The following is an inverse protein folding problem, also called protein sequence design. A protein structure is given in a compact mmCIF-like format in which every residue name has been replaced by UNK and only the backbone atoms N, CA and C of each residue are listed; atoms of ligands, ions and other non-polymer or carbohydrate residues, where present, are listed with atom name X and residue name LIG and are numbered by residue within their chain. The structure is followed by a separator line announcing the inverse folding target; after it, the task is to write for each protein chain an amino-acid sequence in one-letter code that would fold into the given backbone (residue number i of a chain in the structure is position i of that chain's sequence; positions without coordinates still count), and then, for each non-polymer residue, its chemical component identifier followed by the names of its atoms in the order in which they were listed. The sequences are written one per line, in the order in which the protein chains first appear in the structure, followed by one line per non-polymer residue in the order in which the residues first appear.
data_IF_539846720236
#
_entry.id   IF_539846720236
#
_cell.length_a   1.000
_cell.length_b   1.000
_cell.length_c   1.000
_cell.angle_alpha   90.00
_cell.angle_beta   90.00
_cell.angle_gamma   90.00
#
_symmetry.space_group_name_H-M   'P 1'
#
loop_
_entity.id
_entity.type
_entity.pdbx_description
1 polymer ?
#
# COMPACT_ATOMS: atom_id res chain seq x y z
N UNK A 1 26.09 42.92 -6.24
CA UNK A 1 25.13 42.46 -5.67
C UNK A 1 24.76 41.40 -6.13
N UNK A 2 24.96 40.09 -5.93
CA UNK A 2 24.81 38.67 -6.67
C UNK A 2 24.36 38.35 -5.38
N UNK A 3 22.67 37.89 -4.81
CA UNK A 3 22.22 37.56 -3.94
C UNK A 3 21.60 36.30 -4.56
N UNK A 4 21.72 34.92 -4.41
CA UNK A 4 20.77 33.70 -5.00
C UNK A 4 21.53 32.64 -5.60
N UNK A 5 21.77 31.64 -4.39
CA UNK A 5 22.21 30.12 -4.12
C UNK A 5 22.45 29.35 -2.94
N UNK A 6 21.26 29.66 -2.49
CA UNK A 6 22.06 28.73 -1.14
C UNK A 6 20.86 27.39 -1.02
N UNK A 7 20.97 26.09 -1.22
CA UNK A 7 20.39 25.16 -0.33
C UNK A 7 18.64 24.62 -1.53
N UNK A 8 18.90 23.90 -2.23
CA UNK A 8 18.34 23.16 -2.84
C UNK A 8 18.94 21.81 -3.49
N UNK A 9 20.04 21.61 -2.76
CA UNK A 9 20.85 20.42 -2.92
C UNK A 9 20.44 18.99 -1.78
N UNK A 10 19.96 18.02 -2.08
CA UNK A 10 19.05 16.82 -1.49
C UNK A 10 17.66 16.59 -1.28
N UNK A 11 16.44 17.09 -1.97
CA UNK A 11 15.22 17.23 -1.96
C UNK A 11 15.09 16.27 -3.17
N UNK A 12 14.07 15.08 -3.20
CA UNK A 12 13.73 14.69 -3.67
C UNK A 12 12.10 13.78 -4.17
N UNK A 13 11.53 14.81 -5.31
CA UNK A 13 10.10 14.77 -5.04
C UNK A 13 9.54 13.48 -5.72
N UNK A 14 8.91 12.70 -5.71
CA UNK A 14 8.20 11.91 -6.21
C UNK A 14 6.30 11.98 -6.83
N UNK A 15 5.94 12.11 -7.70
CA UNK A 15 4.67 12.33 -7.88
C UNK A 15 3.92 10.29 -7.87
N UNK A 16 3.29 10.20 -6.50
CA UNK A 16 2.66 8.96 -6.42
C UNK A 16 1.25 9.06 -7.01
N UNK A 17 1.10 7.53 -7.69
CA UNK A 17 -0.67 7.67 -7.65
C UNK A 17 -0.55 5.87 -7.30
N UNK A 18 -1.99 5.07 -7.58
CA UNK A 18 -2.38 3.83 -8.01
C UNK A 18 -3.93 3.91 -8.51
N UNK A 19 -4.19 2.45 -8.94
CA UNK A 19 -5.57 2.30 -9.29
C UNK A 19 -6.10 3.39 -10.36
N UNK A 20 -5.63 2.64 -11.77
CA UNK A 20 -5.59 3.29 -12.91
C UNK A 20 -6.92 2.59 -13.80
N UNK A 21 -6.82 1.19 -13.52
CA UNK A 21 -7.49 -0.05 -13.99
C UNK A 21 -8.15 0.05 -15.09
N UNK A 22 -7.05 0.52 -16.13
CA UNK A 22 -6.87 0.59 -17.71
C UNK A 22 -7.43 2.20 -18.23
N UNK A 23 -8.33 2.71 -17.27
CA UNK A 23 -8.58 4.27 -17.77
C UNK A 23 -7.84 4.86 -18.26
N UNK A 24 -8.01 4.78 -19.75
CA UNK A 24 -6.67 5.97 -20.63
C UNK A 24 -7.10 7.05 -20.47
N UNK A 25 -8.55 7.68 -20.61
CA UNK A 25 -8.79 8.83 -20.41
C UNK A 25 -8.95 9.32 -19.43
N UNK A 26 -8.74 8.64 -18.34
CA UNK A 26 -8.43 9.51 -17.21
C UNK A 26 -6.67 9.89 -17.19
N UNK A 27 -5.94 8.99 -17.43
CA UNK A 27 -4.82 9.25 -17.46
C UNK A 27 -4.39 10.25 -18.81
N UNK A 28 -5.28 10.78 -19.41
CA UNK A 28 -5.04 11.69 -20.48
C UNK A 28 -5.31 13.04 -19.65
N UNK A 29 -6.62 12.84 -19.17
CA UNK A 29 -6.92 13.93 -18.33
C UNK A 29 -5.85 14.43 -16.89
N UNK A 30 -5.45 13.70 -17.00
CA UNK A 30 -3.96 13.43 -15.68
C UNK A 30 -2.86 14.17 -15.97
N UNK A 31 -2.46 13.61 -17.30
CA UNK A 31 -1.24 14.70 -18.03
C UNK A 31 -1.75 15.82 -18.20
N UNK A 32 -2.70 16.92 -18.66
CA UNK A 32 -3.10 17.59 -18.74
C UNK A 32 -3.30 18.25 -17.72
N UNK A 33 -4.01 17.81 -16.39
CA UNK A 33 -3.96 18.42 -15.52
C UNK A 33 -2.80 18.73 -14.78
N UNK A 34 -1.76 17.36 -14.72
CA UNK A 34 0.40 18.16 -14.49
C UNK A 34 0.74 19.47 -15.03
N UNK A 35 0.46 19.31 -16.29
CA UNK A 35 0.91 20.43 -17.29
C UNK A 35 0.47 21.72 -16.52
N UNK A 36 -0.97 21.60 -16.54
CA UNK A 36 -2.02 23.05 -16.06
C UNK A 36 -1.30 23.52 -14.83
N UNK A 37 -1.11 22.57 -13.74
CA UNK A 37 -0.41 22.53 -12.45
C UNK A 37 0.98 22.96 -12.40
N UNK A 38 1.61 22.77 -13.39
CA UNK A 38 2.82 23.03 -13.77
C UNK A 38 4.05 22.02 -12.29
N UNK A 39 3.30 21.14 -11.60
CA UNK A 39 3.83 20.44 -11.15
C UNK A 39 5.34 20.24 -11.13
N UNK A 40 6.08 20.03 -10.84
CA UNK A 40 7.88 19.70 -10.76
C UNK A 40 7.80 17.97 -9.96
N UNK A 41 8.48 17.06 -10.40
CA UNK A 41 9.20 15.65 -9.76
C UNK A 41 10.07 15.51 -10.50
N UNK A 42 10.45 14.43 -9.72
CA UNK A 42 11.93 13.70 -10.42
C UNK A 42 11.62 12.47 -10.63
N UNK A 43 10.77 11.73 -10.66
CA UNK A 43 10.41 10.69 -10.69
C UNK A 43 8.51 10.60 -11.09
N UNK A 44 8.38 8.91 -10.91
CA UNK A 44 6.84 8.46 -10.71
C UNK A 44 6.94 6.90 -10.10
N UNK A 45 6.12 7.27 -9.38
CA UNK A 45 5.71 5.87 -8.61
C UNK A 45 4.21 5.55 -8.35
N UNK A 46 4.21 4.07 -8.82
CA UNK A 46 2.65 3.97 -9.47
C UNK A 46 2.23 2.23 -8.69
N UNK A 47 1.26 2.49 -7.32
CA UNK A 47 1.26 1.22 -6.88
C UNK A 47 0.43 0.44 -7.11
N UNK A 48 0.52 -0.07 -8.34
CA UNK A 48 0.05 -1.41 -8.90
C UNK A 48 -1.76 -0.83 -9.44
N UNK A 49 -2.09 -1.86 -10.04
CA UNK A 49 -3.66 -1.45 -10.81
C UNK A 49 -3.53 -0.64 -12.03
N UNK A 50 -2.44 -1.03 -12.61
CA UNK A 50 -2.54 0.76 -14.02
C UNK A 50 -3.31 -0.48 -15.23
N UNK A 51 -3.08 -1.91 -15.55
CA UNK A 51 -3.88 -1.84 -16.47
C UNK A 51 -5.33 -2.10 -16.38
N UNK A 52 -5.57 -3.18 -17.15
CA UNK A 52 -6.80 -4.01 -17.16
C UNK A 52 -6.84 -5.47 -17.60
N UNK A 53 -7.51 -6.37 -17.12
CA UNK A 53 -7.14 -7.73 -17.27
C UNK A 53 -7.51 -8.53 -18.87
N UNK A 54 -8.62 -7.69 -19.34
CA UNK A 54 -9.84 -7.74 -20.66
C UNK A 54 -8.55 -7.37 -21.34
N UNK A 55 -7.50 -6.30 -21.19
CA UNK A 55 -7.09 -5.38 -22.63
C UNK A 55 -5.64 -5.44 -22.05
N UNK A 56 -4.62 -6.88 -22.31
CA UNK A 56 -3.47 -6.51 -22.47
C UNK A 56 -2.50 -5.13 -22.38
N UNK A 57 -2.81 -4.87 -23.82
CA UNK A 57 -2.49 -3.81 -24.24
C UNK A 57 -2.06 -2.36 -23.79
N UNK A 58 -3.43 -2.10 -22.82
CA UNK A 58 -3.37 -0.88 -22.17
C UNK A 58 -2.81 -0.62 -21.33
N UNK A 59 -2.38 -1.21 -20.77
CA UNK A 59 -1.19 -1.64 -19.58
C UNK A 59 0.19 -0.81 -20.17
N UNK A 60 0.58 -1.37 -21.19
CA UNK A 60 1.91 -0.39 -22.29
C UNK A 60 1.43 1.33 -22.69
N UNK A 61 0.11 1.23 -22.85
CA UNK A 61 -0.41 2.47 -23.39
C UNK A 61 -0.57 3.49 -22.38
N UNK A 62 -0.65 3.25 -20.91
CA UNK A 62 -0.61 4.01 -20.02
C UNK A 62 0.48 4.46 -19.42
N UNK A 63 1.44 3.97 -20.01
CA UNK A 63 2.82 3.47 -19.61
C UNK A 63 3.21 4.76 -20.07
N UNK A 64 2.97 5.08 -21.43
CA UNK A 64 3.28 5.49 -23.07
C UNK A 64 2.86 6.88 -22.40
N UNK A 65 1.75 7.08 -22.55
CA UNK A 65 1.28 8.38 -21.90
C UNK A 65 1.69 9.32 -20.73
N UNK A 66 2.03 8.22 -19.75
CA UNK A 66 2.74 8.89 -18.50
C UNK A 66 4.29 9.27 -18.80
N UNK A 67 4.99 8.67 -19.65
CA UNK A 67 5.90 8.94 -20.04
C UNK A 67 6.60 10.13 -20.98
N UNK A 68 5.67 11.24 -20.93
CA UNK A 68 5.77 12.37 -21.87
C UNK A 68 6.30 13.06 -20.83
N UNK A 69 5.89 13.16 -19.63
CA UNK A 69 6.52 13.56 -18.45
C UNK A 69 8.08 13.48 -18.65
N UNK A 70 8.81 12.79 -18.96
CA UNK A 70 10.59 12.59 -19.48
C UNK A 70 11.13 12.36 -18.19
N UNK A 71 10.41 11.66 -17.01
CA UNK A 71 10.68 11.79 -15.97
C UNK A 71 10.86 9.86 -15.86
N UNK A 72 11.84 8.95 -14.84
CA UNK A 72 11.87 7.86 -14.35
C UNK A 72 10.31 7.26 -13.97
N UNK A 73 9.84 6.10 -14.47
CA UNK A 73 8.55 5.73 -13.88
C UNK A 73 8.89 4.18 -13.27
N UNK A 74 8.79 3.99 -11.93
CA UNK A 74 8.91 3.36 -11.13
C UNK A 74 7.29 2.68 -10.63
N UNK A 75 7.09 1.40 -10.66
CA UNK A 75 6.28 0.49 -10.39
C UNK A 75 6.21 -0.44 -10.00
N UNK A 76 5.22 -1.29 -9.27
CA UNK A 76 5.05 -2.25 -8.25
C UNK A 76 3.45 -3.20 -9.62
N UNK A 77 2.73 -4.48 -9.56
CA UNK A 77 1.92 -4.72 -9.71
C UNK A 77 0.55 -4.75 -9.29
N UNK A 78 -0.02 -4.87 -9.44
CA UNK A 78 -1.40 -4.96 -8.99
C UNK A 78 -1.97 -6.24 -9.32
N UNK A 79 -3.65 -6.53 -8.98
CA UNK A 79 -4.56 -7.64 -9.33
C UNK A 79 -4.87 -7.22 -10.70
N UNK A 80 -5.29 -6.45 -11.11
CA UNK A 80 -5.16 -6.25 -12.54
C UNK A 80 -4.14 -6.05 -13.67
N UNK A 81 -2.89 -6.28 -12.98
CA UNK A 81 -1.93 -6.47 -13.87
C UNK A 81 -1.32 -7.95 -13.95
N UNK A 82 -2.27 -8.26 -14.49
CA UNK A 82 -2.61 -9.79 -15.56
C UNK A 82 -2.02 -9.82 -16.62
N UNK A 83 -1.78 -10.54 -17.27
CA UNK A 83 -1.53 -10.85 -18.61
C UNK A 83 -1.46 -9.75 -19.79
N UNK A 84 -0.36 -8.49 -18.79
CA UNK A 84 -0.28 -7.19 -19.99
C UNK A 84 1.48 -7.47 -20.42
N UNK A 85 1.13 -6.16 -21.80
CA UNK A 85 2.05 -6.66 -22.62
C UNK A 85 3.52 -5.64 -22.00
N UNK A 86 4.66 -6.86 -21.94
CA UNK A 86 5.67 -5.80 -21.18
C UNK A 86 6.42 -4.44 -22.15
N UNK A 87 6.70 -3.71 -21.41
CA UNK A 87 6.50 -1.84 -22.07
C UNK A 87 8.81 -2.05 -21.57
N UNK A 88 8.66 -1.37 -22.12
CA UNK A 88 10.24 -0.72 -21.73
C UNK A 88 9.83 0.93 -21.19
N UNK A 89 8.84 1.36 -20.99
CA UNK A 89 8.31 2.75 -20.43
C UNK A 89 8.02 2.74 -19.40
N UNK A 90 8.70 2.06 -18.10
CA UNK A 90 8.99 2.14 -16.43
C UNK A 90 9.85 0.89 -15.84
N UNK A 91 10.22 0.45 -14.61
CA UNK A 91 10.99 -0.29 -14.44
C UNK A 91 9.96 -0.77 -13.24
N UNK A 92 9.81 -2.06 -13.37
CA UNK A 92 8.56 -3.10 -12.30
C UNK A 92 9.75 -3.26 -11.06
N UNK A 93 9.39 -2.54 -9.80
CA UNK A 93 10.22 -2.42 -8.54
C UNK A 93 10.00 -4.12 -7.95
N UNK A 94 9.61 -4.95 -8.62
CA UNK A 94 9.43 -6.49 -8.16
C UNK A 94 10.24 -7.36 -8.66
N UNK A 95 10.28 -6.47 -9.99
CA UNK A 95 11.53 -7.75 -11.22
C UNK A 95 12.76 -7.22 -10.96
N UNK A 96 13.20 -5.60 -10.66
CA UNK A 96 14.20 -5.04 -11.08
C UNK A 96 14.73 -5.10 -9.34
N UNK A 97 13.72 -5.19 -8.25
CA UNK A 97 14.56 -5.35 -6.96
C UNK A 97 14.93 -3.75 -6.25
N UNK A 98 15.31 -4.02 -4.92
CA UNK A 98 16.04 -2.13 -4.35
C UNK A 98 16.44 -1.64 -5.70
N UNK A 99 16.19 -0.11 -5.89
CA UNK A 99 16.91 0.85 -6.33
C UNK A 99 17.37 2.01 -5.22
N UNK A 100 18.81 2.25 -5.24
CA UNK A 100 19.27 2.59 -4.82
C UNK A 100 19.14 4.52 -5.17
N UNK A 101 19.32 5.35 -4.48
CA UNK A 101 18.79 6.77 -4.20
C UNK A 101 20.36 7.37 -3.42
N UNK A 102 20.58 8.34 -3.55
CA UNK A 102 21.53 9.21 -2.53
C UNK A 102 20.99 9.18 -1.39
N UNK A 103 19.85 9.43 -1.43
CA UNK A 103 19.16 9.67 0.39
C UNK A 103 17.91 8.70 0.73
N UNK A 104 17.81 7.84 0.18
CA UNK A 104 16.37 6.48 0.45
C UNK A 104 16.94 5.47 -0.93
N UNK A 105 16.06 3.72 -0.57
CA UNK A 105 16.42 3.16 -1.40
C UNK A 105 14.81 2.96 -1.33
N UNK A 106 14.25 3.04 -2.64
CA UNK A 106 12.88 2.34 -3.00
C UNK A 106 12.84 0.76 -3.20
N UNK A 107 11.77 0.26 -2.80
CA UNK A 107 11.56 -1.55 -2.34
C UNK A 107 10.21 -1.42 -2.91
N UNK A 108 9.97 -2.32 -3.58
CA UNK A 108 8.42 -2.77 -4.25
C UNK A 108 7.84 -4.21 -4.08
N UNK A 109 7.02 -4.73 -3.76
CA UNK A 109 5.93 -5.74 -3.32
C UNK A 109 4.39 -5.61 -4.22
N UNK A 110 4.67 -6.25 -5.82
CA UNK A 110 3.33 -6.44 -6.14
C UNK A 110 2.75 -7.76 -5.78
N UNK A 111 3.01 -8.66 -6.66
CA UNK A 111 2.72 -10.31 -6.38
C UNK A 111 3.85 -10.99 -5.27
N UNK A 112 4.88 -10.66 -5.47
CA UNK A 112 5.81 -11.37 -4.54
C UNK A 112 5.71 -10.88 -2.93
N UNK A 113 5.34 -11.44 -2.36
CA UNK A 113 5.39 -11.23 -0.72
C UNK A 113 6.17 -11.80 0.21
N UNK A 114 7.80 -12.14 -0.56
CA UNK A 114 8.51 -12.19 0.36
C UNK A 114 9.59 -11.27 0.39
N UNK A 115 10.50 -10.90 1.58
CA UNK A 115 11.46 -9.80 1.20
C UNK A 115 12.56 -9.85 0.86
N UNK A 116 13.64 -9.11 -0.19
CA UNK A 116 14.13 -9.02 -0.93
C UNK A 116 15.55 -9.03 0.18
N UNK A 117 16.52 -10.00 0.41
CA UNK A 117 17.62 -11.22 1.26
C UNK A 117 18.14 -9.93 0.74
N UNK A 118 18.73 -9.66 -0.01
CA UNK A 118 20.25 -9.31 -0.60
C UNK A 118 20.42 -7.39 -0.42
N UNK A 119 18.88 -7.09 0.32
CA UNK A 119 18.71 -5.32 0.37
C UNK A 119 20.16 -5.13 1.57
N UNK A 120 21.30 -4.75 0.86
CA UNK A 120 22.03 -3.64 1.82
C UNK A 120 21.84 -2.59 2.39
N UNK A 121 21.20 -2.58 3.88
CA UNK A 121 20.53 -1.58 4.18
C UNK A 121 21.82 -1.02 4.82
N UNK A 122 21.96 0.17 3.75
CA UNK A 122 23.79 1.07 4.08
C UNK A 122 22.93 2.15 5.44
N UNK A 123 22.01 2.08 6.14
CA UNK A 123 21.69 3.10 6.61
C UNK A 123 20.81 3.59 6.10
N UNK A 124 20.52 3.66 4.99
CA UNK A 124 19.90 5.16 4.23
C UNK A 124 17.80 4.19 4.24
N UNK A 125 17.11 5.15 4.76
CA UNK A 125 15.96 5.18 4.68
C UNK A 125 15.15 4.53 3.91
N UNK A 126 14.49 3.75 3.49
CA UNK A 126 13.51 2.51 3.16
C UNK A 126 11.90 3.31 2.86
N UNK A 127 11.52 3.37 1.32
CA UNK A 127 10.64 3.51 0.65
C UNK A 127 9.84 1.96 0.21
N UNK A 128 8.49 1.76 1.42
CA UNK A 128 7.98 0.50 0.53
C UNK A 128 6.97 1.00 -0.35
N UNK A 129 6.63 0.56 -1.20
CA UNK A 129 5.49 0.50 -2.35
C UNK A 129 5.13 -0.87 -2.37
N UNK A 130 3.67 -1.09 -2.09
CA UNK A 130 3.06 -2.00 -2.07
C UNK A 130 1.51 -2.19 -3.08
N UNK A 131 1.10 -2.93 -3.87
CA UNK A 131 0.17 -2.69 -4.43
C UNK A 131 -1.16 -2.61 -3.48
N UNK A 132 -0.90 -4.00 -2.59
CA UNK A 132 -2.21 -4.10 -1.33
C UNK A 132 -1.46 -3.33 -0.18
N UNK A 133 -2.62 -3.00 0.44
CA UNK A 133 -2.38 -2.45 1.95
C UNK A 133 -1.78 -3.62 3.15
N UNK A 134 -1.49 -3.10 4.11
CA UNK A 134 -0.64 -4.13 5.58
C UNK A 134 -2.55 -4.12 5.71
N UNK A 135 -2.40 -5.40 6.27
CA UNK A 135 -3.87 -5.77 7.15
C UNK A 135 -4.06 -4.83 8.36
N UNK A 136 -5.00 -4.46 8.57
CA UNK A 136 -5.66 -3.24 9.50
C UNK A 136 -5.01 -2.21 9.35
N UNK A 137 -4.89 -1.66 8.26
CA UNK A 137 -4.06 -0.11 8.29
C UNK A 137 -4.55 0.24 7.02
N UNK A 138 -5.60 1.05 7.04
CA UNK A 138 -6.28 1.73 5.72
C UNK A 138 -6.67 1.08 4.83
N UNK A 139 -7.17 -0.59 5.22
CA UNK A 139 -7.19 -1.33 4.35
C UNK A 139 -9.10 -1.98 4.17
N UNK A 140 -10.14 -0.88 4.22
CA UNK A 140 -10.83 -1.31 4.88
C UNK A 140 -11.85 -1.86 3.50
N UNK A 141 -12.13 -3.19 3.51
CA UNK A 141 -12.51 -3.52 2.19
C UNK A 141 -13.22 -5.03 2.36
N UNK A 142 -14.32 -5.79 2.19
CA UNK A 142 -14.55 -6.97 1.81
C UNK A 142 -14.18 -8.06 1.51
N UNK A 143 -12.83 -9.02 1.89
CA UNK A 143 -12.24 -10.18 1.42
C UNK A 143 -14.09 -11.12 0.82
N UNK A 144 -13.70 -11.61 -0.43
CA UNK A 144 -15.03 -12.37 -0.97
C UNK A 144 -14.34 -13.90 -0.50
N UNK A 145 -13.45 -13.62 0.02
CA UNK A 145 -13.17 -15.48 0.26
C UNK A 145 -12.74 -16.02 1.48
N UNK A 146 -12.84 -14.36 2.58
CA UNK A 146 -12.57 -15.08 3.95
C UNK A 146 -14.35 -15.30 4.74
N UNK A 147 -13.83 -16.70 4.82
CA UNK A 147 -14.78 -17.36 5.97
C UNK A 147 -15.79 -16.81 7.04
N UNK A 148 -15.07 -15.80 7.86
CA UNK A 148 -15.21 -15.13 8.24
C UNK A 148 -15.48 -13.64 7.66
N UNK A 149 -16.15 -12.95 8.08
CA UNK A 149 -16.72 -11.45 7.07
C UNK A 149 -15.73 -10.67 7.99
N UNK A 150 -14.55 -10.68 7.44
CA UNK A 150 -13.41 -9.73 7.76
C UNK A 150 -13.45 -8.64 6.61
N UNK A 151 -13.49 -7.49 7.65
CA UNK A 151 -13.88 -6.25 6.80
C UNK A 151 -12.46 -5.56 6.62
N UNK A 152 -11.52 -6.39 6.49
CA UNK A 152 -9.83 -6.32 5.71
C UNK A 152 -9.53 -6.23 4.86
N UNK A 153 -9.33 -5.45 3.82
CA UNK A 153 -8.80 -6.38 2.44
C UNK A 153 -7.16 -6.32 2.23
N UNK A 154 -6.47 -5.91 3.51
CA UNK A 154 -4.95 -5.98 3.65
C UNK A 154 -4.72 -7.05 3.96
N UNK A 155 -3.23 -7.71 3.89
CA UNK A 155 -2.67 -8.86 3.50
C UNK A 155 -1.58 -8.93 4.97
N UNK A 156 -1.87 -9.91 6.04
CA UNK A 156 -0.65 -9.95 6.80
C UNK A 156 0.96 -9.80 6.48
N UNK A 157 1.04 -10.56 5.34
CA UNK A 157 2.25 -10.84 4.57
C UNK A 157 3.03 -9.24 4.36
N UNK A 158 1.99 -8.10 4.05
CA UNK A 158 2.59 -6.85 3.86
C UNK A 158 2.89 -6.41 5.11
N UNK A 159 2.50 -6.80 6.34
CA UNK A 159 2.69 -6.46 7.85
C UNK A 159 3.82 -7.22 7.83
N UNK A 160 4.16 -8.26 7.65
CA UNK A 160 5.73 -8.71 7.49
C UNK A 160 6.85 -7.98 7.25
N UNK A 161 6.74 -7.97 5.60
CA UNK A 161 7.32 -7.16 5.38
C UNK A 161 7.78 -5.59 5.71
N UNK A 162 6.29 -4.75 6.42
CA UNK A 162 7.02 -3.44 7.03
C UNK A 162 7.86 -3.81 8.15
N UNK A 163 7.56 -4.72 8.90
CA UNK A 163 8.48 -5.39 9.81
C UNK A 163 9.82 -5.71 9.86
N UNK A 164 9.97 -6.52 8.68
CA UNK A 164 11.53 -6.82 8.12
C UNK A 164 12.29 -5.28 7.58
N UNK A 165 11.45 -4.47 6.70
CA UNK A 165 12.13 -3.88 6.24
C UNK A 165 11.81 -2.23 7.04
N UNK A 166 11.41 -2.17 8.34
CA UNK A 166 11.21 -0.61 9.17
C UNK A 166 11.52 0.58 7.72
N UNK A 167 10.49 0.36 7.32
CA UNK A 167 10.61 1.68 5.89
C UNK A 167 9.80 2.74 7.04
N UNK A 168 10.50 4.02 6.19
CA UNK A 168 10.10 5.72 7.11
C UNK A 168 8.82 5.54 6.49
N UNK A 169 8.89 5.49 4.96
CA UNK A 169 7.29 5.72 4.55
C UNK A 169 6.57 4.24 3.57
N UNK A 170 5.27 4.68 3.63
CA UNK A 170 4.71 2.89 3.22
C UNK A 170 3.52 3.59 2.13
N UNK A 171 3.82 3.61 0.70
CA UNK A 171 3.26 4.17 -0.38
C UNK A 171 2.56 2.67 -0.91
N UNK A 172 1.17 2.31 -1.07
CA UNK A 172 0.21 1.66 -1.44
C UNK A 172 -1.57 2.14 -1.93
N UNK A 173 -1.88 1.35 -2.72
CA UNK A 173 -3.05 1.03 -3.64
C UNK A 173 -4.43 0.25 -2.76
N UNK A 174 -4.84 -0.91 -4.02
CA UNK A 174 -6.20 -1.67 -3.85
C UNK A 174 -7.06 -0.99 -2.62
N UNK A 175 -6.86 -0.25 -1.64
CA UNK A 175 -8.17 -0.17 -0.65
C UNK A 175 -8.44 1.12 -0.88
N UNK A 176 -9.53 1.51 -2.00
CA UNK A 176 -10.29 2.81 -2.42
C UNK A 176 -10.92 3.26 -1.68
N UNK A 177 -11.47 2.79 -0.50
CA UNK A 177 -12.02 3.01 0.91
C UNK A 177 -11.60 4.39 1.53
N UNK A 178 -9.74 4.37 1.76
CA UNK A 178 -8.97 5.33 2.34
C UNK A 178 -8.27 6.13 1.29
N UNK A 179 -8.46 5.81 0.55
CA UNK A 179 -7.57 6.49 -0.62
C UNK A 179 -7.84 8.06 -0.40
N UNK A 180 -6.29 9.00 -0.60
CA UNK A 180 -6.15 10.32 -0.51
C UNK A 180 -5.84 10.32 0.92
N UNK A 181 -5.40 9.59 1.36
CA UNK A 181 -4.64 9.91 3.19
C UNK A 181 -3.33 8.97 3.11
N UNK A 182 -2.57 10.17 3.80
CA UNK A 182 -1.14 9.80 4.71
C UNK A 182 -1.42 9.80 5.84
N UNK A 183 -1.19 8.88 6.71
CA UNK A 183 -0.98 8.59 8.36
C UNK A 183 -0.37 8.26 8.85
N UNK A 184 0.30 8.88 9.45
CA UNK A 184 1.58 8.58 10.75
C UNK A 184 1.10 7.81 11.87
N UNK A 185 1.78 6.51 11.59
CA UNK A 185 1.56 5.13 12.76
C UNK A 185 3.37 4.80 13.70
N UNK A 186 3.33 4.96 14.76
CA UNK A 186 4.64 4.52 14.91
C UNK A 186 5.75 5.56 14.18
N UNK A 187 6.65 4.73 13.55
CA UNK A 187 8.11 5.64 12.88
C UNK A 187 7.15 5.93 11.09
N UNK A 188 6.77 4.89 10.33
CA UNK A 188 5.70 4.53 9.58
C UNK A 188 4.88 5.60 9.19
N UNK A 189 5.41 6.63 8.06
CA UNK A 189 4.19 7.26 7.27
C UNK A 189 3.58 6.68 6.20
N UNK A 190 2.17 6.09 7.04
CA UNK A 190 1.00 5.51 5.97
C UNK A 190 0.86 6.24 4.35
N UNK A 191 0.60 5.82 3.81
CA UNK A 191 0.41 6.60 1.87
C UNK A 191 -0.76 5.70 1.14
N UNK A 192 -1.84 5.61 1.38
CA UNK A 192 -3.06 5.32 0.70
C UNK A 192 -2.71 6.23 -0.98
N UNK A 193 -2.63 5.84 -1.85
CA UNK A 193 -2.61 6.55 -3.18
C UNK A 193 -3.86 5.91 -4.05
N UNK A 194 -4.88 4.69 -3.38
CA UNK A 194 -5.80 4.97 -4.59
C UNK A 194 -6.75 5.62 -4.11
N UNK A 195 -7.58 6.69 -5.81
CA UNK A 195 -7.58 5.60 -6.76
C UNK A 195 -7.43 7.05 -7.63
N UNK A 196 -6.60 6.90 -8.40
CA UNK A 196 -6.49 7.78 -10.01
C UNK A 196 -7.71 7.89 -10.70
N UNK A 197 -8.39 6.80 -11.57
CA UNK A 197 -9.52 6.35 -11.89
C UNK A 197 -10.98 6.88 -11.33
N UNK A 198 -10.91 7.78 -10.36
CA UNK A 198 -11.89 8.26 -9.23
C UNK A 198 -12.73 9.14 -10.55
N UNK A 199 -14.20 9.22 -11.02
CA UNK A 199 -15.22 10.11 -11.89
C UNK A 199 -16.15 10.82 -10.40
N UNK A 200 -16.48 11.55 -10.84
CA UNK A 200 -17.51 12.48 -10.39
C UNK A 200 -18.83 12.05 -10.86
N UNK A 201 -19.95 12.56 -10.68
CA UNK A 201 -21.32 12.16 -10.76
C UNK A 201 -21.52 12.41 -12.27
N UNK A 202 -21.08 13.60 -12.77
CA UNK A 202 -21.48 13.91 -14.48
C UNK A 202 -19.93 13.42 -14.74
N UNK A 203 -19.45 12.31 -14.58
CA UNK A 203 -18.63 11.59 -15.16
C UNK A 203 -17.12 12.51 -14.96
N UNK A 204 -16.89 13.55 -14.86
CA UNK A 204 -15.78 14.06 -14.87
C UNK A 204 -14.62 13.25 -13.75
N UNK A 205 -12.92 13.47 -14.25
CA UNK A 205 -12.36 13.02 -13.76
C UNK A 205 -12.47 13.60 -12.42
N UNK A 206 -11.79 12.92 -11.00
CA UNK A 206 -11.61 13.49 -9.88
C UNK A 206 -10.48 12.72 -9.13
N UNK A 207 -9.80 12.05 -9.71
CA UNK A 207 -8.95 10.88 -9.05
C UNK A 207 -8.10 11.62 -8.28
N UNK A 208 -7.23 11.20 -7.08
CA UNK A 208 -6.67 12.06 -6.59
C UNK A 208 -4.97 11.25 -6.57
N UNK A 209 -3.73 12.29 -6.41
CA UNK A 209 -2.77 11.67 -6.62
C UNK A 209 -2.03 12.50 -5.53
N UNK A 210 -0.82 12.44 -5.19
CA UNK A 210 0.54 13.42 -4.44
C UNK A 210 1.74 13.10 -5.13
N UNK A 211 2.64 14.26 -4.25
CA UNK A 211 3.78 14.89 -4.45
C UNK A 211 4.45 14.24 -2.86
N UNK A 212 5.28 13.18 -3.16
CA UNK A 212 5.68 13.36 -1.65
C UNK A 212 7.15 13.55 -2.13
N UNK A 213 7.87 14.56 -1.29
CA UNK A 213 9.17 15.21 -1.04
C UNK A 213 9.72 14.79 0.18
N UNK A 214 11.11 14.16 0.13
CA UNK A 214 11.84 13.84 0.90
C UNK A 214 12.94 14.64 0.57
N UNK A 215 13.14 15.68 2.29
CA UNK A 215 14.23 16.32 2.27
C UNK A 215 15.43 15.62 3.33
N UNK A 216 16.35 16.86 3.67
CA UNK A 216 17.29 16.11 4.31
C UNK A 216 16.81 15.58 5.73
N UNK A 217 17.43 14.47 6.44
CA UNK A 217 16.80 14.36 7.70
C UNK A 217 15.98 13.55 7.92
N UNK A 218 15.50 12.89 6.58
CA UNK A 218 14.21 11.84 6.32
C UNK A 218 12.91 13.08 6.79
N UNK A 219 12.72 14.06 6.80
CA UNK A 219 11.62 15.03 6.86
C UNK A 219 10.65 14.28 5.64
N UNK A 220 9.54 14.11 5.49
CA UNK A 220 8.59 13.63 4.53
C UNK A 220 7.41 14.95 4.10
N UNK A 221 7.12 15.41 2.97
CA UNK A 221 6.36 16.38 2.92
C UNK A 221 5.31 15.68 2.15
N UNK A 222 4.12 15.75 1.99
CA UNK A 222 2.78 14.74 1.17
C UNK A 222 1.84 16.40 1.18
N UNK A 223 1.98 16.40 -0.50
CA UNK A 223 1.10 17.54 -0.86
C UNK A 223 0.14 16.65 -1.76
N UNK A 224 -0.73 17.04 -0.99
CA UNK A 224 -2.29 15.67 -2.09
C UNK A 224 -3.20 16.66 -3.10
N UNK A 225 -3.39 16.00 -4.13
CA UNK A 225 -4.09 16.93 -5.21
C UNK A 225 -5.01 15.83 -5.99
N UNK A 226 -6.00 16.23 -6.60
CA UNK A 226 -7.08 15.87 -7.19
C UNK A 226 -7.38 16.39 -8.60
N UNK A 227 -7.68 15.43 -9.91
CA UNK A 227 -7.87 16.23 -11.06
C UNK A 227 -8.76 16.66 -10.76
N UNK A 228 -9.11 17.95 -11.73
CA UNK A 228 -9.79 18.99 -11.52
C UNK A 228 -10.12 19.78 -10.04
N UNK A 229 -9.73 19.48 -8.99
CA UNK A 229 -9.67 19.58 -7.42
C UNK A 229 -9.52 21.27 -7.38
N UNK A 230 -9.98 21.85 -6.47
CA UNK A 230 -9.26 23.42 -5.85
C UNK A 230 -9.33 23.48 -4.40
N UNK A 231 -8.53 24.76 -4.56
CA UNK A 231 -8.17 24.69 -3.21
C UNK A 231 -9.50 25.63 -1.97
N UNK A 232 -9.64 24.86 -0.98
CA UNK A 232 -10.64 25.17 -0.07
C UNK A 232 -10.04 24.39 1.04
N UNK A 233 -10.66 25.14 2.16
CA UNK A 233 -10.34 25.04 3.15
C UNK A 233 -11.47 23.83 3.80
N UNK A 234 -10.79 22.69 5.00
CA UNK A 234 -11.67 21.41 5.47
C UNK A 234 -12.76 22.48 6.49
N UNK A 235 -14.08 21.95 6.16
CA UNK A 235 -14.93 22.43 7.57
C UNK A 235 -14.79 22.19 8.75
N UNK A 236 -14.31 20.85 8.80
CA UNK A 236 -13.59 20.83 10.13
C UNK A 236 -12.65 20.89 10.70
N UNK A 237 -11.81 21.12 10.24
CA UNK A 237 -10.16 21.49 10.23
C UNK A 237 -9.59 22.89 10.53
N UNK A 238 -10.28 23.46 9.54
CA UNK A 238 -9.89 24.80 9.04
C UNK A 238 -8.71 24.42 8.12
N UNK A 239 -7.55 23.35 8.08
CA UNK A 239 -6.50 23.29 6.86
C UNK A 239 -6.92 23.67 5.44
N UNK A 240 -6.26 23.81 4.84
CA UNK A 240 -6.19 23.85 3.49
C UNK A 240 -5.61 22.84 2.41
N UNK A 241 -6.63 22.52 1.98
CA UNK A 241 -6.51 21.04 1.21
C UNK A 241 -7.33 21.28 -0.63
N UNK A 242 -6.26 20.77 -1.51
CA UNK A 242 -7.25 20.66 -3.01
C UNK A 242 -7.72 19.86 -2.47
N UNK A 243 -9.18 19.87 -2.73
CA UNK A 243 -10.10 19.10 -3.10
C UNK A 243 -11.25 18.90 -4.23
N UNK A 244 -12.14 18.09 -4.89
CA UNK A 244 -12.79 18.48 -5.24
C UNK A 244 -13.98 18.77 -5.50
N UNK A 245 -14.20 19.77 -6.46
CA UNK A 245 -15.64 20.90 -6.35
C UNK A 245 -16.80 20.67 -4.83
N UNK A 246 -16.97 19.36 -5.23
CA UNK A 246 -18.08 19.10 -4.47
C UNK A 246 -17.81 18.86 -3.06
N UNK A 247 -16.86 18.75 -2.84
CA UNK A 247 -16.21 18.43 -1.44
C UNK A 247 -16.17 19.81 -0.48
N UNK A 248 -16.54 19.79 0.81
CA UNK A 248 -16.02 20.85 2.09
C UNK A 248 -15.09 20.31 3.31
N UNK A 249 -14.95 18.67 3.09
CA UNK A 249 -14.31 17.91 4.33
C UNK A 249 -13.23 17.33 3.50
N UNK A 250 -11.77 17.32 3.93
CA UNK A 250 -10.56 16.65 3.98
C UNK A 250 -10.75 15.14 3.75
N UNK A 251 -10.06 14.16 3.40
CA UNK A 251 -10.35 12.55 3.37
C UNK A 251 -10.05 12.36 4.92
N UNK A 252 -9.02 12.85 5.37
CA UNK A 252 -8.72 12.55 6.74
C UNK A 252 -9.64 12.96 8.02
N UNK A 253 -10.13 13.91 7.94
CA UNK A 253 -11.70 14.88 8.65
C UNK A 253 -12.58 13.62 8.44
N UNK A 254 -13.41 13.32 7.19
CA UNK A 254 -14.23 12.24 6.54
C UNK A 254 -14.17 10.66 7.39
N UNK A 255 -12.58 10.70 7.70
CA UNK A 255 -12.21 9.33 8.25
C UNK A 255 -11.66 9.34 9.70
N UNK A 256 -12.10 10.30 10.53
CA UNK A 256 -10.82 10.46 11.75
C UNK A 256 -11.59 9.36 12.73
N UNK A 257 -12.28 8.59 12.46
CA UNK A 257 -13.06 7.59 13.79
C UNK A 257 -11.97 6.26 13.30
N UNK A 258 -11.72 6.20 12.00
CA UNK A 258 -11.24 4.69 11.24
C UNK A 258 -9.87 4.67 11.13
N UNK A 259 -9.35 5.63 11.98
CA UNK A 259 -8.27 6.24 11.77
C UNK A 259 -7.28 6.24 13.11
N UNK A 260 -8.13 5.80 14.10
CA UNK A 260 -7.10 5.62 15.50
C UNK A 260 -6.54 4.31 15.22
N UNK A 261 -5.67 4.50 16.11
CA UNK A 261 -4.51 3.51 16.90
C UNK A 261 -4.10 2.79 17.95
N UNK A 262 -4.35 1.94 18.22
CA UNK A 262 -4.30 1.70 19.65
C UNK A 262 -2.82 0.66 19.55
N UNK A 263 -1.70 0.78 20.45
CA UNK A 263 -0.34 0.32 20.71
C UNK A 263 -0.54 -1.20 21.23
N UNK A 264 -0.29 -2.12 20.89
CA UNK A 264 -0.61 -3.84 21.30
C UNK A 264 1.01 -3.62 22.12
N UNK A 265 1.00 -4.38 23.01
CA UNK A 265 1.52 -4.21 23.97
C UNK A 265 2.95 -5.59 23.50
N UNK A 266 4.31 -5.28 23.30
CA UNK A 266 5.54 -5.93 23.34
C UNK A 266 5.79 -7.18 23.49
N UNK A 267 4.64 -7.91 24.87
CA UNK A 267 4.68 -8.67 25.52
C UNK A 267 4.05 -10.22 24.13
N UNK A 268 3.27 -9.53 23.59
CA UNK A 268 2.35 -10.19 22.16
C UNK A 268 3.37 -10.03 21.01
N UNK A 269 4.67 -9.88 20.79
CA UNK A 269 5.36 -10.02 19.85
C UNK A 269 5.56 -11.35 19.80
N UNK A 270 5.86 -12.15 20.28
CA UNK A 270 6.43 -13.59 20.54
C UNK A 270 5.47 -14.46 21.16
N UNK A 271 4.71 -15.39 20.86
CA UNK A 271 3.35 -16.36 20.68
C UNK A 271 4.13 -17.18 20.17
N UNK A 272 3.70 -18.73 21.56
CA UNK A 272 3.82 -20.02 20.95
C UNK A 272 2.21 -20.68 20.71
N UNK A 273 2.53 -20.87 19.45
CA UNK A 273 0.83 -21.83 19.01
C UNK A 273 1.53 -23.22 19.17
N UNK A 274 0.40 -24.04 19.79
CA UNK A 274 0.09 -25.49 20.50
C UNK A 274 -1.01 -25.80 19.53
N UNK A 275 -1.18 -26.76 19.30
CA UNK A 275 -2.36 -27.62 18.44
C UNK A 275 -2.21 -29.10 18.64
N UNK A 276 -3.50 -29.07 18.91
CA UNK A 276 -3.63 -30.71 19.65
C UNK A 276 -4.84 -31.50 18.73
N UNK A 277 -4.90 -32.63 18.34
CA UNK A 277 -5.56 -33.41 17.13
C UNK A 277 -6.54 -34.22 18.37
N UNK A 278 -8.01 -34.43 18.26
CA UNK A 278 -8.93 -35.48 19.20
C UNK A 278 -9.40 -36.30 17.93
N UNK A 279 -8.87 -37.50 18.27
CA UNK A 279 -9.23 -38.78 17.52
C UNK A 279 -10.28 -39.12 17.96
N UNK A 280 -11.53 -39.52 17.15
CA UNK A 280 -13.03 -40.08 18.03
C UNK A 280 -12.74 -41.34 18.65
N UNK A 281 -11.70 -42.23 18.00
CA UNK A 281 -11.64 -43.77 18.80
C UNK A 281 -10.66 -43.90 19.87
N UNK A 282 -10.05 -42.95 20.64
CA UNK A 282 -9.04 -43.18 21.58
C UNK A 282 -9.22 -42.55 22.47
N UNK A 283 -10.74 -42.31 22.98
CA UNK A 283 -11.42 -41.74 24.17
C UNK A 283 -10.94 -40.27 24.18
N UNK A 284 -11.10 -39.69 25.19
CA UNK A 284 -11.11 -37.87 25.35
C UNK A 284 -9.18 -37.81 25.60
N UNK A 285 -8.39 -38.00 25.12
CA UNK A 285 -7.02 -37.95 24.66
C UNK A 285 -6.89 -37.14 23.59
N UNK A 286 -6.06 -35.76 24.09
CA UNK A 286 -5.32 -34.46 23.35
C UNK A 286 -3.86 -35.02 22.74
N UNK A 287 -4.07 -35.33 21.21
CA UNK A 287 -2.50 -35.91 21.02
C UNK A 287 -1.92 -34.66 20.51
N UNK A 288 -0.65 -34.16 21.15
CA UNK A 288 -0.11 -32.95 20.51
C UNK A 288 0.27 -33.02 18.37
N UNK A 289 -0.11 -32.25 17.98
CA UNK A 289 -0.49 -32.17 16.69
C UNK A 289 1.08 -31.15 16.19
N UNK A 290 1.09 -29.66 16.73
CA UNK A 290 2.45 -29.40 16.44
C UNK A 290 2.58 -27.94 17.33
N UNK A 291 4.00 -27.99 17.34
CA UNK A 291 3.85 -26.63 18.25
C UNK A 291 4.78 -25.64 17.31
N UNK A 292 4.38 -24.37 17.38
CA UNK A 292 5.63 -23.13 17.04
C UNK A 292 5.80 -21.94 17.30
N UNK A 293 7.08 -21.69 17.27
CA UNK A 293 6.94 -20.20 17.96
C UNK A 293 6.59 -19.33 16.39
N UNK A 294 5.87 -18.19 17.02
CA UNK A 294 5.72 -17.14 15.99
C UNK A 294 6.15 -15.53 16.38
N UNK A 295 6.67 -14.73 15.64
CA UNK A 295 7.22 -13.36 15.36
C UNK A 295 5.83 -12.86 14.95
N UNK A 296 5.28 -11.63 15.64
CA UNK A 296 4.12 -11.41 15.31
C UNK A 296 4.12 -9.27 14.68
N UNK A 297 3.63 -8.99 14.12
CA UNK A 297 4.36 -7.74 13.68
C UNK A 297 3.97 -6.63 14.16
N UNK A 298 3.44 -6.89 15.21
CA UNK A 298 2.25 -5.52 16.62
C UNK A 298 2.51 -4.25 15.85
N UNK A 299 3.71 -3.75 15.85
CA UNK A 299 4.12 -1.92 15.65
C UNK A 299 3.05 -2.05 14.25
N UNK A 300 2.45 -2.66 13.64
CA UNK A 300 2.04 -2.39 12.10
C UNK A 300 0.70 -3.19 11.96
N UNK A 301 -0.11 -3.30 13.35
CA UNK A 301 -1.40 -4.05 13.85
C UNK A 301 -2.25 -2.70 14.23
N UNK A 302 -3.39 -2.49 13.77
CA UNK A 302 -3.96 -1.50 13.82
C UNK A 302 -4.58 -1.28 15.64
N UNK A 303 -5.05 -2.38 16.49
CA UNK A 303 -4.97 -2.01 17.43
C UNK A 303 -5.90 -3.74 18.13
N UNK A 304 -6.10 -4.32 19.41
CA UNK A 304 -6.42 -5.24 19.71
C UNK A 304 -7.53 -5.97 19.00
N UNK A 305 -8.43 -5.78 18.34
CA UNK A 305 -9.72 -6.55 17.71
C UNK A 305 -8.95 -6.61 16.38
N UNK A 306 -7.95 -6.24 16.01
CA UNK A 306 -7.47 -6.25 14.33
C UNK A 306 -6.10 -7.40 14.63
N UNK A 307 -5.83 -7.56 16.04
CA UNK A 307 -4.98 -8.48 16.41
C UNK A 307 -5.54 -9.61 16.64
N UNK A 308 -6.04 -10.02 17.88
CA UNK A 308 -7.32 -11.26 17.35
C UNK A 308 -7.67 -11.69 15.97
N UNK A 309 -8.18 -10.93 15.04
CA UNK A 309 -8.25 -11.31 13.69
C UNK A 309 -7.46 -11.83 13.10
N UNK A 310 -6.00 -11.11 12.84
CA UNK A 310 -4.32 -11.61 12.02
C UNK A 310 -4.36 -12.78 13.03
N UNK A 311 -4.31 -12.87 14.32
CA UNK A 311 -3.95 -14.40 14.67
C UNK A 311 -4.64 -15.56 14.35
N UNK A 312 -6.34 -15.01 14.11
CA UNK A 312 -7.39 -16.16 13.83
C UNK A 312 -6.34 -16.89 12.32
N UNK A 313 -6.41 -15.32 11.40
CA UNK A 313 -5.82 -15.89 10.19
C UNK A 313 -4.64 -16.45 10.13
N UNK A 314 -3.68 -16.12 10.61
CA UNK A 314 -2.40 -16.61 10.99
C UNK A 314 -2.71 -18.68 11.53
N UNK A 315 -3.25 -18.77 12.30
CA UNK A 315 -3.06 -19.73 12.98
C UNK A 315 -3.99 -20.84 11.98
N UNK A 316 -4.88 -20.39 10.92
CA UNK A 316 -5.73 -21.38 10.35
C UNK A 316 -4.69 -21.61 8.89
N UNK A 317 -4.17 -20.69 8.55
CA UNK A 317 -2.90 -20.61 7.39
C UNK A 317 -1.95 -21.72 7.73
N UNK A 318 -1.25 -21.60 9.10
CA UNK A 318 -0.74 -22.44 9.85
C UNK A 318 -1.01 -24.07 10.16
N UNK A 319 -1.87 -24.50 10.27
CA UNK A 319 -2.72 -25.25 10.45
C UNK A 319 -3.23 -26.30 8.88
N UNK A 320 -3.71 -25.59 8.59
CA UNK A 320 -3.66 -26.24 6.90
C UNK A 320 -2.17 -26.03 6.18
N UNK A 321 -1.17 -25.33 6.73
CA UNK A 321 0.38 -25.75 5.96
C UNK A 321 0.47 -27.20 6.76
N UNK A 322 0.35 -27.43 8.29
CA UNK A 322 1.02 -28.52 9.06
C UNK A 322 0.29 -29.99 8.12
N UNK A 323 -1.56 -29.97 7.87
CA UNK A 323 -1.99 -30.56 7.45
C UNK A 323 -1.61 -31.44 6.20
N UNK A 324 -1.45 -30.30 4.81
CA UNK A 324 -1.19 -30.36 4.04
C UNK A 324 0.24 -31.45 3.61
N UNK A 325 0.63 -31.19 4.69
CA UNK A 325 2.37 -32.09 4.56
C UNK A 325 1.99 -34.04 4.90
N UNK A 326 0.84 -34.08 5.41
CA UNK A 326 0.18 -35.10 6.02
C UNK A 326 -1.23 -35.52 5.31
N UNK A 327 -1.13 -34.80 4.44
CA UNK A 327 -2.74 -35.37 3.93
C UNK A 327 -3.11 -34.83 2.84
N UNK A 328 -3.37 -35.42 1.62
CA UNK A 328 -3.71 -34.95 0.10
C UNK A 328 -4.67 -34.06 -0.28
N UNK A 329 -5.25 -34.16 0.88
CA UNK A 329 -6.51 -32.79 0.68
C UNK A 329 -6.78 -32.28 2.03
N UNK A 330 -7.38 -31.58 2.02
CA UNK A 330 -7.48 -30.11 3.54
C UNK A 330 -8.93 -29.98 3.25
N UNK A 331 -10.15 -30.14 4.17
CA UNK A 331 -11.14 -29.05 3.75
C UNK A 331 -11.59 -28.26 5.22
N UNK A 332 -11.30 -27.37 4.78
CA UNK A 332 -11.92 -26.50 6.09
C UNK A 332 -13.54 -26.67 6.98
N UNK A 333 -14.08 -27.23 7.41
CA UNK A 333 -15.16 -27.12 8.04
C UNK A 333 -16.01 -25.84 8.31
N UNK A 334 -16.50 -24.74 7.99
CA UNK A 334 -16.97 -23.86 9.11
C UNK A 334 -17.91 -23.82 10.03
N UNK A 335 -17.68 -23.30 11.19
CA UNK A 335 -18.41 -24.02 12.63
C UNK A 335 -19.61 -23.43 12.19
#
# INVERSE_FOLDING_TARGET
MEQGGCDDMGKTTMLIASDIHGKENIVEAFVDWIHKMKHSFDMIVIAGDIGNPQKPQVFRKILEKISVFKKPIYYVEGNWDVNYQACDEGVNLENSGPIEFDNFILVGHGKRMSPFKEVKYKGKPIILVTHYPPYSIMDRGKRLESSQQSLHSGLPEINYLLDFYQPFVHVFGHSHSFGGIDWKINHILYVNVARLDRTAKDGMPIGNYALLTIGNNRNVKIDWYFINGVWKSCSLCGRRFHLPQGWSICRKCANRNNLKFVRIDSKYSNLRLTVYTKEKDVGDERNLFFTKNLNIPIYTIKDYLAFEDFLDILMVRMVIEELKKRYFKVIIVPK
#
